data_IF_527578330059
#
_entry.id   IF_527578330059
#
_cell.length_a   1.000
_cell.length_b   1.000
_cell.length_c   1.000
_cell.angle_alpha   90.00
_cell.angle_beta   90.00
_cell.angle_gamma   90.00
#
_symmetry.space_group_name_H-M   'P 1'
#
loop_
_entity.id
_entity.type
_entity.pdbx_description
1 polymer ?
#
# COMPACT_ATOMS: atom_id res chain seq x y z
N UNK A 1 23.09 34.59 -1.51
CA UNK A 1 22.39 33.20 -0.77
C UNK A 1 22.11 32.04 -1.63
N UNK A 2 22.90 31.50 -1.66
CA UNK A 2 22.86 30.11 -2.23
C UNK A 2 23.52 29.02 -1.80
N UNK A 3 23.72 28.78 -0.51
CA UNK A 3 24.43 27.81 0.28
C UNK A 3 23.80 27.36 1.44
N UNK A 4 23.25 26.38 1.97
CA UNK A 4 22.98 25.05 2.67
C UNK A 4 22.45 24.31 2.38
N UNK A 5 22.06 23.65 0.77
CA UNK A 5 21.32 22.37 0.80
C UNK A 5 22.60 21.44 0.52
N UNK A 6 23.51 21.87 0.39
CA UNK A 6 24.60 20.56 0.35
C UNK A 6 25.13 19.85 1.47
N UNK A 7 25.15 20.10 2.44
CA UNK A 7 25.94 19.64 3.27
C UNK A 7 25.04 18.06 4.19
N UNK A 8 23.83 17.85 3.72
CA UNK A 8 22.91 16.95 4.25
C UNK A 8 23.46 15.72 3.89
N UNK A 9 23.41 15.70 2.83
CA UNK A 9 23.66 14.27 1.25
C UNK A 9 24.77 14.21 1.65
N UNK A 10 25.90 14.63 2.29
CA UNK A 10 27.45 13.75 1.75
C UNK A 10 27.74 13.02 3.37
N UNK A 11 27.07 13.18 4.15
CA UNK A 11 27.37 12.06 5.37
C UNK A 11 26.73 11.16 6.02
N UNK A 12 26.04 10.34 5.06
CA UNK A 12 25.63 9.09 4.87
C UNK A 12 26.50 8.26 4.01
N UNK A 13 27.44 8.32 3.48
CA UNK A 13 28.15 7.59 2.64
C UNK A 13 29.75 6.85 3.46
N UNK A 14 29.66 6.82 4.37
CA UNK A 14 30.62 6.04 4.88
C UNK A 14 30.30 5.37 6.34
N UNK A 15 29.46 4.23 6.73
CA UNK A 15 29.74 3.36 7.27
C UNK A 15 29.99 1.78 6.96
N UNK A 16 31.16 1.62 6.63
CA UNK A 16 31.22 -0.03 6.21
C UNK A 16 30.37 -0.99 7.24
N UNK A 17 29.66 -1.35 6.87
CA UNK A 17 28.70 -2.63 7.96
C UNK A 17 29.80 -3.24 7.30
N UNK A 18 30.88 -4.40 8.32
CA UNK A 18 31.58 -5.50 7.95
C UNK A 18 30.55 -6.66 8.74
N UNK A 19 29.89 -7.23 7.28
CA UNK A 19 29.05 -8.02 7.21
C UNK A 19 29.71 -9.37 7.66
N UNK A 20 29.03 -9.49 9.25
CA UNK A 20 29.57 -10.92 9.88
C UNK A 20 28.18 -11.69 9.78
N UNK A 21 28.24 -12.28 8.59
CA UNK A 21 27.05 -13.72 8.12
C UNK A 21 27.40 -14.52 9.05
N UNK A 22 26.67 -14.53 10.20
CA UNK A 22 25.59 -15.64 10.86
C UNK A 22 24.11 -15.94 10.55
N UNK A 23 23.90 -16.50 9.23
CA UNK A 23 23.01 -16.45 8.50
C UNK A 23 22.34 -17.65 9.12
N UNK A 24 21.51 -16.76 10.34
CA UNK A 24 19.94 -17.68 10.88
C UNK A 24 19.32 -17.94 9.78
N UNK A 25 18.70 -19.20 9.53
CA UNK A 25 18.02 -19.54 8.32
C UNK A 25 17.20 -19.13 8.18
N UNK A 26 16.69 -18.11 7.17
CA UNK A 26 15.95 -17.31 6.53
C UNK A 26 14.46 -17.77 7.00
N UNK A 27 13.22 -17.34 7.74
CA UNK A 27 12.14 -17.47 7.55
C UNK A 27 11.52 -17.89 6.32
N UNK A 28 11.78 -16.94 5.10
CA UNK A 28 11.16 -17.43 3.60
C UNK A 28 11.51 -18.86 3.21
N UNK A 29 11.56 -20.34 3.82
CA UNK A 29 12.07 -21.57 3.28
C UNK A 29 10.52 -21.86 3.57
N UNK A 30 9.41 -21.52 3.91
CA UNK A 30 8.15 -22.06 4.08
C UNK A 30 7.01 -21.36 3.82
N UNK A 31 7.77 -20.23 3.37
CA UNK A 31 5.78 -18.82 2.81
C UNK A 31 6.30 -19.34 1.34
N UNK A 32 5.53 -19.59 1.05
CA UNK A 32 4.82 -19.39 -0.30
C UNK A 32 4.76 -18.19 -0.81
N UNK A 33 6.00 -17.43 -2.26
CA UNK A 33 6.22 -16.07 -2.58
C UNK A 33 6.28 -16.07 -4.09
N UNK A 34 5.99 -14.94 -4.48
CA UNK A 34 6.10 -15.52 -6.31
C UNK A 34 7.27 -14.13 -6.98
N UNK A 35 7.65 -14.10 -7.77
CA UNK A 35 8.17 -12.83 -8.11
C UNK A 35 7.61 -11.58 -8.65
N UNK A 36 8.26 -10.65 -8.47
CA UNK A 36 7.15 -9.33 -9.23
C UNK A 36 7.93 -8.99 -9.87
N UNK A 37 7.41 -9.31 -11.25
CA UNK A 37 7.86 -8.98 -12.79
C UNK A 37 7.50 -6.82 -12.85
N UNK A 38 8.43 -6.32 -13.72
CA UNK A 38 8.00 -5.14 -14.37
C UNK A 38 8.41 -3.60 -13.56
N UNK A 39 8.85 -4.24 -12.42
CA UNK A 39 9.65 -2.94 -12.15
C UNK A 39 11.70 -3.50 -11.95
N UNK A 40 11.89 -2.50 -12.41
CA UNK A 40 13.42 -2.83 -13.25
C UNK A 40 14.31 -3.62 -11.87
N UNK A 41 14.35 -4.09 -10.54
CA UNK A 41 15.06 -5.32 -10.03
C UNK A 41 14.30 -6.86 -10.37
N UNK A 42 14.59 -7.58 -11.59
CA UNK A 42 14.59 -9.12 -11.57
C UNK A 42 14.49 -9.68 -10.41
N UNK A 43 13.51 -9.83 -9.02
CA UNK A 43 13.79 -10.93 -8.27
C UNK A 43 13.65 -10.46 -6.58
N UNK A 44 13.06 -9.61 -7.01
CA UNK A 44 12.00 -9.35 -5.41
C UNK A 44 10.87 -10.40 -5.46
N UNK A 45 10.54 -11.39 -4.46
CA UNK A 45 9.59 -12.29 -4.04
C UNK A 45 8.64 -11.20 -3.49
N UNK A 46 7.63 -11.25 -3.60
CA UNK A 46 6.69 -11.18 -2.45
C UNK A 46 5.62 -12.06 -1.99
N UNK A 47 5.77 -12.35 -0.56
CA UNK A 47 5.04 -13.24 -0.30
C UNK A 47 2.96 -13.65 -0.61
N UNK A 48 2.88 -14.62 -0.74
CA UNK A 48 1.95 -14.96 -1.43
C UNK A 48 0.16 -14.36 0.09
N UNK A 49 0.27 -14.77 0.55
CA UNK A 49 -0.34 -14.15 1.81
C UNK A 49 0.16 -13.18 2.26
N UNK A 50 -0.45 -12.41 3.03
CA UNK A 50 -0.32 -10.23 3.85
C UNK A 50 -1.66 -10.58 4.70
N UNK A 51 -1.30 -9.79 5.40
CA UNK A 51 -1.86 -8.73 6.25
C UNK A 51 -2.36 -7.78 5.78
N UNK A 52 -3.95 -7.42 5.42
CA UNK A 52 -4.13 -6.03 5.08
C UNK A 52 -4.37 -5.54 6.47
N UNK A 53 -3.54 -4.23 6.80
CA UNK A 53 -4.04 -3.42 7.77
C UNK A 53 -5.03 -2.29 8.33
N UNK A 54 -5.81 -2.22 6.92
CA UNK A 54 -7.06 -0.93 7.04
C UNK A 54 -7.77 -1.44 7.82
N UNK A 55 -8.78 -0.32 9.12
CA UNK A 55 -9.74 -0.85 10.03
C UNK A 55 -9.26 -1.51 10.89
N UNK A 56 -8.38 -1.47 11.68
CA UNK A 56 -7.96 -1.89 12.75
C UNK A 56 -8.66 -0.80 14.17
N UNK A 57 -8.51 -0.24 13.80
CA UNK A 57 -8.56 1.06 14.75
C UNK A 57 -10.20 0.91 15.21
N UNK A 58 -10.35 1.68 16.72
CA UNK A 58 -11.84 1.74 17.11
C UNK A 58 -12.73 2.99 16.80
N UNK A 59 -13.77 2.85 17.01
CA UNK A 59 -14.61 3.97 16.42
C UNK A 59 -14.90 5.18 18.21
N UNK A 60 -14.33 6.32 17.81
CA UNK A 60 -14.58 7.16 18.98
C UNK A 60 -13.01 6.95 20.02
N UNK A 61 -12.11 7.23 19.72
CA UNK A 61 -10.97 7.32 20.14
C UNK A 61 -11.08 8.83 20.17
N UNK A 62 -10.92 9.43 21.44
CA UNK A 62 -10.36 10.95 21.84
C UNK A 62 -9.27 11.03 20.84
N UNK A 63 -9.08 12.82 19.95
CA UNK A 63 -7.41 13.09 19.75
C UNK A 63 -6.41 12.44 19.72
N UNK A 64 -5.87 12.43 20.42
CA UNK A 64 -4.59 12.52 21.45
C UNK A 64 -4.71 11.16 22.19
N UNK A 65 -5.15 10.28 22.36
CA UNK A 65 -5.27 8.93 23.29
C UNK A 65 -3.98 8.63 23.35
N UNK A 66 -3.03 8.24 21.53
CA UNK A 66 -2.10 7.63 21.65
C UNK A 66 -1.25 9.03 20.92
N UNK A 67 -0.16 8.56 21.89
CA UNK A 67 0.57 10.47 22.16
C UNK A 67 1.57 9.63 20.71
N UNK A 68 2.25 8.85 20.84
CA UNK A 68 2.92 8.44 18.87
C UNK A 68 1.65 8.61 17.85
N UNK A 69 0.37 8.23 17.52
CA UNK A 69 -0.61 8.50 16.71
C UNK A 69 -0.72 10.09 16.38
N UNK A 70 -0.19 10.82 17.03
CA UNK A 70 -0.66 12.71 17.15
C UNK A 70 -2.58 12.36 16.66
N UNK A 71 -2.71 12.86 15.25
CA UNK A 71 -3.81 13.27 14.91
C UNK A 71 -4.75 12.07 14.81
N UNK A 72 -5.72 11.71 16.09
CA UNK A 72 -6.30 10.39 15.38
C UNK A 72 -7.76 10.39 15.05
N UNK A 73 -7.87 10.25 13.34
CA UNK A 73 -8.48 9.10 13.03
C UNK A 73 -8.48 7.89 12.24
N UNK A 74 -9.52 6.99 12.19
CA UNK A 74 -10.02 5.75 13.00
C UNK A 74 -8.67 4.74 12.86
N UNK A 75 -7.53 4.31 12.62
CA UNK A 75 -6.53 3.27 12.14
C UNK A 75 -5.13 2.88 12.88
N UNK A 76 -4.63 4.48 14.01
CA UNK A 76 -3.39 3.80 14.87
C UNK A 76 -3.97 3.48 16.13
N UNK A 77 -3.41 2.96 16.98
CA UNK A 77 -3.56 2.26 18.23
C UNK A 77 -2.90 0.77 18.03
N UNK A 78 -3.57 0.26 19.33
CA UNK A 78 -2.90 -1.29 20.10
C UNK A 78 -3.68 -2.31 18.99
N UNK A 79 -4.74 -1.73 18.64
CA UNK A 79 -5.17 -3.15 18.02
C UNK A 79 -4.73 -3.36 16.45
N UNK A 80 -4.19 -2.67 15.81
CA UNK A 80 -2.80 -2.39 14.69
C UNK A 80 -1.96 -3.38 14.93
N UNK A 81 -1.10 -2.66 16.01
CA UNK A 81 0.21 -3.53 16.86
C UNK A 81 -0.20 -4.72 17.07
N UNK A 82 -0.94 -5.38 17.95
CA UNK A 82 -1.17 -6.50 17.92
C UNK A 82 -1.28 -7.32 16.93
N UNK A 83 -2.30 -6.95 15.56
CA UNK A 83 -2.71 -7.69 15.50
C UNK A 83 -1.19 -7.72 13.93
N UNK A 84 -0.35 -6.82 13.74
CA UNK A 84 0.82 -7.24 13.13
C UNK A 84 1.88 -8.05 14.09
N UNK A 85 2.03 -7.51 15.22
CA UNK A 85 2.75 -8.79 16.43
C UNK A 85 2.35 -10.16 15.64
N UNK A 86 1.12 -10.27 16.20
CA UNK A 86 0.37 -11.94 15.87
C UNK A 86 0.50 -12.11 14.69
N UNK A 87 0.77 -11.58 13.60
CA UNK A 87 0.98 -12.03 11.96
C UNK A 87 2.29 -12.39 12.08
N UNK A 88 2.77 -11.62 12.31
CA UNK A 88 4.59 -12.14 12.55
C UNK A 88 5.15 -12.83 13.36
N UNK A 89 4.59 -12.96 14.41
CA UNK A 89 5.28 -14.12 15.25
C UNK A 89 4.37 -15.60 15.95
N UNK A 90 3.21 -15.38 15.38
CA UNK A 90 2.08 -16.65 16.13
C UNK A 90 1.73 -17.02 14.45
N UNK A 91 1.35 -16.29 13.29
CA UNK A 91 1.14 -17.13 12.39
C UNK A 91 2.23 -17.48 11.00
N UNK A 92 3.28 -17.07 11.74
CA UNK A 92 4.32 -16.91 10.85
C UNK A 92 4.17 -16.38 9.18
N UNK A 93 3.38 -14.89 9.22
CA UNK A 93 3.37 -14.32 7.88
C UNK A 93 4.26 -13.19 8.09
N UNK A 94 4.47 -12.95 6.94
CA UNK A 94 5.91 -11.76 6.40
C UNK A 94 4.97 -10.76 5.48
N UNK A 95 4.58 -10.67 4.87
CA UNK A 95 3.82 -9.65 4.27
C UNK A 95 2.65 -8.49 4.82
N UNK A 96 2.82 -7.16 5.41
CA UNK A 96 1.97 -5.97 5.25
C UNK A 96 1.51 -5.59 4.37
N UNK A 97 0.22 -5.55 4.58
CA UNK A 97 -0.18 -4.66 3.52
C UNK A 97 -1.11 -3.26 3.84
N UNK A 98 -0.25 -2.17 3.94
CA UNK A 98 -0.85 -0.64 4.52
C UNK A 98 -1.30 0.47 3.20
N UNK A 99 -1.31 1.23 3.84
CA UNK A 99 -1.91 2.70 3.15
C UNK A 99 -1.50 4.01 4.17
N UNK A 100 -1.18 5.13 3.57
CA UNK A 100 -1.09 6.30 3.98
C UNK A 100 -2.45 6.12 4.46
N UNK A 101 -3.68 6.76 3.95
CA UNK A 101 -4.97 6.73 3.95
C UNK A 101 -5.48 5.70 5.15
N UNK A 102 -4.94 4.58 5.97
CA UNK A 102 -4.91 4.15 6.73
C UNK A 102 -4.36 4.84 8.09
N UNK A 103 -3.77 5.83 8.29
CA UNK A 103 -3.41 6.43 9.36
C UNK A 103 -2.67 5.35 10.56
N UNK A 104 -2.40 4.61 10.19
CA UNK A 104 -1.56 3.40 11.26
C UNK A 104 -0.14 2.99 11.01
N UNK A 105 0.40 3.36 10.27
CA UNK A 105 1.75 3.25 9.87
C UNK A 105 2.91 2.87 11.17
N UNK A 106 2.18 3.91 11.75
CA UNK A 106 3.16 4.30 13.42
C UNK A 106 2.73 3.09 14.06
N UNK A 107 1.88 2.12 14.34
CA UNK A 107 0.94 1.31 14.91
C UNK A 107 1.88 -0.18 14.49
N UNK A 108 1.74 -0.04 12.88
CA UNK A 108 2.57 -1.52 11.82
C UNK A 108 3.97 -0.91 12.23
N UNK A 109 4.56 0.06 12.70
CA UNK A 109 6.09 0.00 13.00
C UNK A 109 6.31 -0.38 14.44
N UNK A 110 5.54 -0.41 15.41
CA UNK A 110 5.64 -0.97 16.51
C UNK A 110 5.52 -2.19 16.44
N UNK A 111 4.59 -2.80 15.88
CA UNK A 111 3.89 -4.24 15.46
C UNK A 111 5.31 -5.11 15.03
N UNK A 112 6.13 -4.69 14.14
CA UNK A 112 7.51 -5.16 13.64
C UNK A 112 8.25 -5.02 14.94
N UNK A 113 8.94 -3.99 15.30
CA UNK A 113 9.39 -3.56 16.46
C UNK A 113 9.50 -5.02 17.35
N UNK A 114 8.55 -4.92 18.20
CA UNK A 114 7.99 -5.94 19.27
C UNK A 114 7.85 -7.18 18.75
N UNK A 115 7.97 -7.53 17.24
CA UNK A 115 7.91 -8.81 16.59
C UNK A 115 9.36 -9.41 17.20
N UNK A 116 10.44 -8.87 17.11
CA UNK A 116 12.05 -9.07 16.97
C UNK A 116 12.59 -9.36 15.69
N UNK A 117 11.22 -9.66 14.81
CA UNK A 117 11.55 -9.95 13.44
C UNK A 117 12.55 -9.10 12.80
N UNK A 118 13.54 -9.08 11.97
CA UNK A 118 14.42 -8.43 11.39
C UNK A 118 13.53 -7.78 10.03
N UNK A 119 13.51 -6.17 9.94
CA UNK A 119 12.79 -5.55 8.70
C UNK A 119 13.44 -6.10 7.51
N UNK A 120 14.03 -7.10 7.07
CA UNK A 120 14.49 -7.66 6.00
C UNK A 120 13.58 -8.42 5.69
N UNK A 121 13.29 -8.99 6.85
CA UNK A 121 12.05 -10.81 5.99
C UNK A 121 10.95 -10.14 6.12
N UNK A 122 10.64 -8.83 6.84
CA UNK A 122 9.56 -8.42 6.72
C UNK A 122 8.93 -7.61 4.99
N UNK A 123 8.08 -8.35 4.17
CA UNK A 123 8.05 -7.63 2.87
C UNK A 123 6.92 -6.16 3.20
N UNK A 124 6.90 -5.22 3.08
CA UNK A 124 5.81 -3.79 3.87
C UNK A 124 5.16 -3.41 2.40
N UNK A 125 3.72 -3.36 2.17
CA UNK A 125 3.40 -3.04 0.90
C UNK A 125 2.56 -1.93 1.51
N UNK A 126 3.00 -0.15 0.80
CA UNK A 126 1.90 0.63 1.50
C UNK A 126 1.28 1.38 0.24
N UNK A 127 0.88 2.47 -0.01
CA UNK A 127 -0.03 3.22 -0.86
C UNK A 127 -0.18 4.48 -0.35
N UNK A 128 0.11 5.42 -1.30
CA UNK A 128 -0.24 6.79 -1.48
C UNK A 128 -1.44 7.20 -1.88
N UNK A 129 -2.01 8.36 -1.30
CA UNK A 129 -3.73 8.85 -1.94
C UNK A 129 -4.49 7.64 -0.24
N UNK A 130 -5.74 8.16 -0.68
CA UNK A 130 -6.63 8.63 -1.52
C UNK A 130 -7.28 10.08 -0.74
N UNK A 131 -6.80 10.06 0.59
CA UNK A 131 -7.21 11.23 1.38
C UNK A 131 -6.16 12.21 0.86
N UNK A 132 -5.03 12.04 0.66
CA UNK A 132 -3.91 13.18 0.63
C UNK A 132 -3.89 12.86 -1.42
N UNK A 133 -3.30 14.39 -2.01
CA UNK A 133 -3.39 14.79 -3.01
C UNK A 133 -2.58 13.74 -3.65
N UNK A 134 -2.69 13.71 -5.28
CA UNK A 134 -1.70 12.76 -5.96
C UNK A 134 -1.16 14.09 -6.72
N UNK A 135 -0.49 13.59 -7.66
CA UNK A 135 0.71 14.76 -8.15
C UNK A 135 2.29 14.27 -7.99
N UNK A 136 2.90 14.81 -8.29
CA UNK A 136 4.85 14.31 -8.86
C UNK A 136 5.19 14.37 -7.48
N UNK A 137 5.12 15.74 -7.22
CA UNK A 137 5.89 16.36 -5.70
C UNK A 137 5.15 15.79 -4.40
N UNK A 138 3.67 15.81 -4.30
CA UNK A 138 2.67 15.08 -3.40
C UNK A 138 2.89 13.79 -3.17
N UNK A 139 3.45 12.65 -3.89
CA UNK A 139 3.54 11.21 -3.99
C UNK A 139 5.10 11.20 -3.71
N UNK A 140 5.76 11.61 -3.60
CA UNK A 140 7.25 11.87 -2.92
C UNK A 140 6.99 12.49 -1.72
N UNK A 141 6.38 13.34 -0.92
CA UNK A 141 6.35 13.79 0.11
C UNK A 141 5.48 12.31 0.59
N UNK A 142 4.58 12.27 0.63
CA UNK A 142 3.72 11.28 1.18
C UNK A 142 4.87 9.71 1.41
N UNK A 143 5.46 9.50 0.21
CA UNK A 143 6.69 8.11 0.76
C UNK A 143 7.28 8.40 1.82
N UNK A 144 7.78 9.89 1.42
CA UNK A 144 8.86 9.73 2.60
C UNK A 144 8.42 10.24 4.31
N UNK A 145 6.83 10.47 4.15
CA UNK A 145 6.05 10.80 5.41
C UNK A 145 5.16 8.86 6.11
N UNK A 146 5.45 8.29 5.11
CA UNK A 146 5.52 6.99 5.18
C UNK A 146 6.46 6.20 6.00
N UNK A 147 7.50 6.26 5.16
CA UNK A 147 8.80 5.50 5.44
C UNK A 147 9.29 6.07 6.80
N UNK A 148 9.42 7.73 7.02
CA UNK A 148 8.96 7.85 8.88
C UNK A 148 8.30 7.43 9.62
N UNK A 149 7.05 7.28 9.36
CA UNK A 149 5.80 6.36 10.40
C UNK A 149 5.97 5.47 10.40
N UNK A 150 6.86 4.86 9.20
CA UNK A 150 7.18 2.69 9.47
C UNK A 150 8.21 2.93 10.04
N UNK A 151 9.09 3.95 10.17
CA UNK A 151 10.77 3.88 10.87
C UNK A 151 11.91 2.94 10.25
N UNK A 152 11.29 3.11 8.86
CA UNK A 152 12.17 2.44 7.68
C UNK A 152 12.71 3.10 6.66
N UNK A 153 13.72 2.77 6.45
CA UNK A 153 14.21 3.45 4.96
C UNK A 153 14.21 2.77 3.53
N UNK A 154 13.27 1.69 3.74
CA UNK A 154 12.63 1.33 2.29
C UNK A 154 11.24 1.10 2.28
N UNK A 155 10.56 0.79 1.35
CA UNK A 155 9.60 0.66 1.20
C UNK A 155 9.38 -0.87 0.08
N UNK A 156 8.99 -2.33 0.50
CA UNK A 156 9.16 -3.48 -1.04
C UNK A 156 8.24 -3.07 -1.83
N UNK A 157 6.91 -2.67 -2.00
CA UNK A 157 6.13 -2.06 -2.90
C UNK A 157 5.58 -1.16 -1.90
N UNK A 158 5.53 -0.10 -2.90
CA UNK A 158 4.85 1.18 -3.03
C UNK A 158 3.52 1.23 -3.99
N UNK A 159 1.91 1.40 -3.82
CA UNK A 159 0.94 1.47 -4.85
C UNK A 159 0.53 2.83 -4.87
N UNK A 160 -0.09 2.97 -6.17
CA UNK A 160 -0.98 4.03 -6.08
C UNK A 160 -2.28 3.98 -5.52
N UNK A 161 -2.78 4.31 -4.21
CA UNK A 161 -3.89 3.72 -4.01
C UNK A 161 -5.50 3.54 -4.85
N UNK A 162 -5.28 4.78 -5.77
CA UNK A 162 -6.39 4.85 -6.81
C UNK A 162 -6.33 5.51 -7.98
N UNK A 163 -6.55 5.31 -9.25
CA UNK A 163 -6.38 6.42 -10.45
C UNK A 163 -6.68 7.57 -10.60
N UNK A 164 -7.37 7.74 -9.45
CA UNK A 164 -8.27 9.14 -9.62
C UNK A 164 -8.33 9.96 -8.33
N UNK A 165 -8.26 11.12 -7.69
CA UNK A 165 -8.61 11.46 -7.05
C UNK A 165 -10.14 11.75 -6.67
N UNK A 166 -11.01 12.17 -5.65
CA UNK A 166 -12.04 13.26 -6.02
C UNK A 166 -12.77 13.72 -6.61
N UNK A 167 -13.99 13.86 -7.11
CA UNK A 167 -13.91 14.77 -8.41
C UNK A 167 -13.92 16.09 -7.42
N UNK A 168 -13.89 17.49 -8.79
CA UNK A 168 -14.19 18.49 -8.47
C UNK A 168 -15.46 19.20 -8.13
N UNK A 169 -15.51 19.22 -6.92
CA UNK A 169 -17.36 19.98 -6.32
C UNK A 169 -17.77 18.81 -5.08
N UNK A 170 -16.87 17.65 -4.83
CA UNK A 170 -17.14 16.90 -3.95
C UNK A 170 -16.25 17.48 -2.94
N UNK A 171 -17.00 17.08 -1.32
CA UNK A 171 -16.36 17.73 -0.17
C UNK A 171 -14.73 16.83 0.04
N UNK A 172 -14.20 17.48 0.94
CA UNK A 172 -12.71 16.99 1.35
C UNK A 172 -11.79 16.66 -0.08
N UNK A 173 -12.38 17.13 -0.67
CA UNK A 173 -10.71 16.88 -1.91
C UNK A 173 -9.55 17.57 -1.91
N UNK A 174 -8.64 16.47 -1.60
CA UNK A 174 -6.85 16.79 -1.43
C UNK A 174 -6.76 17.74 -2.65
N UNK A 175 -5.93 18.86 -1.87
CA UNK A 175 -5.60 19.69 -2.79
C UNK A 175 -4.15 19.74 -3.29
N UNK A 176 -3.68 19.41 -4.67
CA UNK A 176 -2.31 18.79 -5.29
C UNK A 176 -1.87 20.80 -6.01
N UNK A 177 -0.82 20.82 -6.09
CA UNK A 177 0.18 21.55 -6.31
C UNK A 177 0.43 21.53 -7.70
N UNK A 178 0.15 19.85 -8.00
CA UNK A 178 0.69 19.71 -9.82
C UNK A 178 -0.52 19.99 -10.46
N UNK A 179 -0.05 20.95 -11.38
CA UNK A 179 -1.53 21.86 -12.67
C UNK A 179 -2.48 20.42 -13.17
N UNK A 180 -1.48 19.05 -13.45
CA UNK A 180 -2.56 18.30 -14.02
C UNK A 180 -3.37 17.45 -13.17
N UNK A 181 -3.44 17.44 -11.46
CA UNK A 181 -4.18 17.13 -10.28
C UNK A 181 -4.57 18.22 -9.89
N UNK A 182 -5.15 19.37 -10.53
CA UNK A 182 -5.97 20.29 -9.89
C UNK A 182 -7.04 20.41 -10.26
N UNK A 183 -7.76 19.60 -8.56
CA UNK A 183 -9.56 19.50 -8.60
C UNK A 183 -10.14 20.95 -8.34
N UNK A 184 -9.50 21.97 -8.32
CA UNK A 184 -10.33 23.53 -8.09
C UNK A 184 -11.93 23.57 -9.12
N UNK A 185 -11.48 23.32 -10.43
CA UNK A 185 -12.65 23.02 -11.32
C UNK A 185 -12.50 21.73 -12.18
N UNK A 186 -13.67 21.46 -12.76
CA UNK A 186 -13.55 20.41 -13.84
C UNK A 186 -12.48 20.43 -15.02
N UNK A 187 -12.78 21.72 -15.10
CA UNK A 187 -11.69 22.35 -16.64
C UNK A 187 -10.34 22.35 -16.28
N UNK A 188 -9.65 22.14 -14.68
CA UNK A 188 -8.35 22.35 -14.52
C UNK A 188 -8.36 20.99 -14.05
N UNK A 189 -8.70 20.04 -14.05
CA UNK A 189 -8.60 18.99 -13.54
C UNK A 189 -8.19 17.63 -14.90
N UNK A 190 -7.00 17.34 -15.37
CA UNK A 190 -6.59 16.50 -16.11
C UNK A 190 -6.24 15.01 -15.59
N UNK A 191 -7.21 14.36 -15.67
CA UNK A 191 -7.12 12.81 -14.64
C UNK A 191 -6.04 11.80 -15.56
N UNK A 192 -5.96 11.80 -16.63
CA UNK A 192 -5.02 11.38 -17.38
C UNK A 192 -3.22 12.01 -17.06
N UNK A 193 -3.39 13.16 -17.04
CA UNK A 193 -2.21 14.15 -17.10
C UNK A 193 -1.72 13.88 -15.11
N UNK A 194 -2.17 13.52 -14.36
CA UNK A 194 -2.50 13.59 -12.77
C UNK A 194 -2.01 11.86 -12.96
N UNK A 195 -2.88 10.70 -13.71
CA UNK A 195 -1.86 9.48 -13.38
C UNK A 195 -1.03 9.47 -13.79
N UNK A 196 -0.20 10.21 -14.92
CA UNK A 196 1.55 9.61 -15.27
C UNK A 196 2.12 10.47 -14.50
N UNK A 197 1.44 11.97 -13.97
CA UNK A 197 2.87 12.55 -13.17
C UNK A 197 3.04 12.00 -12.00
N UNK A 198 1.66 11.48 -11.41
CA UNK A 198 2.26 10.54 -10.17
C UNK A 198 2.81 9.24 -10.64
N UNK A 199 2.52 8.65 -11.63
CA UNK A 199 3.27 7.69 -12.06
C UNK A 199 4.66 8.05 -12.86
N UNK A 200 5.31 9.46 -12.94
CA UNK A 200 6.53 9.47 -12.96
C UNK A 200 7.33 9.47 -11.84
N UNK A 201 6.79 9.87 -10.55
CA UNK A 201 7.12 10.09 -9.63
C UNK A 201 7.44 8.40 -8.51
N UNK A 202 6.48 7.43 -9.00
CA UNK A 202 6.48 6.34 -8.65
C UNK A 202 8.11 5.41 -8.97
N UNK A 203 8.32 6.23 -10.82
CA UNK A 203 9.39 5.80 -11.05
C UNK A 203 10.48 6.23 -10.27
N UNK A 204 10.62 7.27 -10.48
CA UNK A 204 11.74 8.20 -9.57
C UNK A 204 11.82 7.54 -8.30
N UNK A 205 10.72 7.18 -7.46
CA UNK A 205 11.52 6.54 -5.99
C UNK A 205 11.70 5.48 -5.97
N UNK A 206 11.21 4.36 -7.08
CA UNK A 206 11.85 3.27 -7.70
C UNK A 206 13.65 3.38 -7.87
N UNK A 207 14.12 4.25 -8.96
CA UNK A 207 15.31 4.72 -9.28
C UNK A 207 16.03 4.66 -8.02
N UNK A 208 15.91 5.93 -7.30
CA UNK A 208 16.30 6.01 -6.08
C UNK A 208 16.35 4.71 -5.07
N UNK A 209 15.88 3.69 -5.43
CA UNK A 209 15.78 2.80 -4.18
C UNK A 209 15.06 2.95 -2.92
N UNK A 210 14.50 4.00 -2.87
CA UNK A 210 13.76 4.23 -2.19
C UNK A 210 12.22 3.11 -1.65
N UNK A 211 11.96 2.48 -2.89
CA UNK A 211 11.12 1.85 -2.92
C UNK A 211 11.89 0.66 -3.60
N UNK A 212 11.24 -0.78 -3.67
CA UNK A 212 11.91 -1.93 -3.99
C UNK A 212 10.83 -1.97 -5.48
N UNK A 213 9.88 -2.07 -5.17
CA UNK A 213 8.96 -2.47 -6.47
C UNK A 213 7.75 -1.50 -6.42
N UNK A 214 7.05 -0.88 -7.66
CA UNK A 214 5.99 -0.06 -7.52
C UNK A 214 4.48 -0.60 -8.41
N UNK A 215 3.47 -0.33 -7.88
CA UNK A 215 2.41 -0.73 -8.47
C UNK A 215 1.25 0.37 -8.37
N UNK A 216 0.25 -0.63 -8.89
CA UNK A 216 -1.29 0.72 -8.80
C UNK A 216 -2.49 -0.39 -8.15
N UNK A 217 -3.33 0.32 -7.51
CA UNK A 217 -4.92 -0.29 -6.90
C UNK A 217 -5.90 0.02 -7.89
N UNK A 218 -6.76 -0.51 -7.84
CA UNK A 218 -8.49 -0.41 -8.38
C UNK A 218 -7.92 0.06 -10.01
N UNK A 219 -6.86 0.14 -10.40
CA UNK A 219 -6.87 0.39 -11.96
C UNK A 219 -7.28 -0.75 -12.99
N UNK A 220 -8.16 -0.02 -13.78
CA UNK A 220 -8.65 -0.56 -15.12
C UNK A 220 -8.29 -0.76 -16.12
N UNK A 221 -8.18 -2.05 -17.07
CA UNK A 221 -7.70 -1.70 -18.33
C UNK A 221 -7.40 -0.75 -19.46
N UNK A 222 -8.49 0.66 -19.11
CA UNK A 222 -7.87 1.91 -20.29
C UNK A 222 -6.90 2.70 -19.58
N UNK A 223 -7.06 2.15 -17.38
CA UNK A 223 -5.67 3.35 -17.07
C UNK A 223 -4.47 2.82 -17.16
N UNK A 224 -4.33 1.50 -17.39
CA UNK A 224 -3.50 0.25 -17.56
C UNK A 224 -2.78 0.85 -18.93
N UNK A 225 -3.47 1.47 -19.84
CA UNK A 225 -3.41 1.26 -21.53
C UNK A 225 -2.68 2.93 -21.78
N UNK A 226 -3.19 3.55 -21.19
CA UNK A 226 -2.43 4.98 -20.76
C UNK A 226 -1.22 4.93 -20.49
N UNK A 227 -0.72 4.29 -19.60
CA UNK A 227 0.85 3.84 -19.47
C UNK A 227 1.30 3.16 -20.63
N UNK A 228 0.87 2.37 -21.32
CA UNK A 228 1.15 1.60 -22.47
C UNK A 228 1.63 2.61 -23.68
N UNK A 229 0.80 3.65 -24.25
CA UNK A 229 0.77 4.87 -25.21
C UNK A 229 1.63 5.74 -24.76
N UNK A 230 1.71 6.28 -23.10
CA UNK A 230 2.41 6.91 -22.82
C UNK A 230 4.12 6.71 -23.06
N UNK A 231 4.01 4.94 -23.44
CA UNK A 231 5.50 4.50 -23.52
C UNK A 231 6.63 4.42 -21.90
N UNK A 232 5.51 4.21 -21.03
CA UNK A 232 5.99 4.43 -19.56
C UNK A 232 6.11 2.59 -18.90
N UNK A 233 6.90 2.60 -18.03
CA UNK A 233 6.76 1.03 -17.36
C UNK A 233 5.98 0.56 -16.88
N UNK A 234 5.16 -0.61 -17.53
CA UNK A 234 3.93 -1.20 -16.56
C UNK A 234 4.11 -1.26 -14.80
N UNK A 235 3.04 -1.23 -14.13
CA UNK A 235 3.30 -1.07 -12.66
C UNK A 235 3.56 -2.92 -12.56
N UNK A 236 4.31 -3.19 -11.28
CA UNK A 236 4.83 -4.67 -10.89
C UNK A 236 3.12 -5.74 -10.52
N UNK A 237 1.98 -4.50 -10.02
CA UNK A 237 0.66 -4.72 -9.15
C UNK A 237 0.21 -4.64 -9.75
N UNK A 238 -0.84 -4.96 -10.01
CA UNK A 238 -2.36 -4.01 -9.68
C UNK A 238 -3.71 -4.69 -8.58
N UNK A 239 -3.38 -4.12 -7.32
CA UNK A 239 -4.37 -4.71 -6.37
C UNK A 239 -5.71 -4.10 -6.61
N UNK A 240 -6.52 -5.16 -6.79
CA UNK A 240 -8.03 -4.80 -6.60
C UNK A 240 -9.09 -5.95 -5.89
N UNK A 241 -10.28 -5.24 -5.61
CA UNK A 241 -11.66 -6.36 -4.97
C UNK A 241 -11.26 -7.71 -6.23
N UNK A 242 -11.05 -8.63 -5.68
CA UNK A 242 -11.20 -9.78 -6.40
C UNK A 242 -11.82 -10.91 -5.47
N UNK A 243 -12.61 -11.31 -5.99
CA UNK A 243 -13.56 -12.79 -5.37
C UNK A 243 -13.87 -13.54 -6.45
N UNK A 244 -14.93 -14.54 -6.37
CA UNK A 244 -15.44 -15.59 -6.97
C UNK A 244 -16.49 -15.10 -7.93
N UNK A 245 -17.12 -14.08 -7.16
CA UNK A 245 -18.51 -13.12 -7.13
C UNK A 245 -17.65 -12.04 -8.69
N UNK A 246 -16.61 -11.37 -8.20
CA UNK A 246 -15.95 -10.55 -8.71
C UNK A 246 -15.34 -11.04 -10.26
N UNK A 247 -14.97 -12.11 -10.29
CA UNK A 247 -14.09 -12.99 -11.15
C UNK A 247 -15.55 -12.78 -12.25
N UNK A 248 -16.50 -13.57 -11.75
CA UNK A 248 -17.96 -13.72 -12.87
C UNK A 248 -18.76 -12.75 -13.20
N UNK A 249 -18.70 -11.11 -12.53
CA UNK A 249 -19.21 -10.31 -12.73
C UNK A 249 -18.80 -8.95 -13.67
N UNK A 250 -17.21 -9.37 -13.56
CA UNK A 250 -16.93 -8.03 -14.64
C UNK A 250 -15.08 -8.03 -14.13
N UNK A 251 -14.44 -8.57 -13.80
CA UNK A 251 -13.34 -8.93 -13.75
C UNK A 251 -12.66 -9.99 -14.41
N UNK A 252 -12.85 -10.59 -15.22
CA UNK A 252 -12.12 -11.99 -16.09
C UNK A 252 -11.10 -11.13 -16.73
N UNK A 253 -11.63 -10.04 -18.02
CA UNK A 253 -11.26 -9.39 -18.39
C UNK A 253 -9.32 -8.89 -18.16
N UNK A 254 -10.06 -7.77 -17.00
CA UNK A 254 -8.70 -7.21 -15.58
C UNK A 254 -7.95 -8.60 -15.70
N UNK A 255 -7.95 -9.70 -15.25
CA UNK A 255 -6.67 -10.63 -14.80
C UNK A 255 -6.41 -11.12 -16.25
N UNK A 256 -7.16 -11.50 -17.18
CA UNK A 256 -6.28 -11.88 -18.45
C UNK A 256 -5.44 -10.78 -18.60
N UNK A 257 -5.53 -9.68 -18.77
CA UNK A 257 -5.63 -8.50 -19.69
C UNK A 257 -4.20 -8.45 -18.53
N UNK A 258 -4.36 -8.15 -17.42
CA UNK A 258 -2.71 -8.51 -16.13
C UNK A 258 -1.56 -9.36 -16.12
N UNK A 259 -2.33 -10.97 -16.70
CA UNK A 259 -1.48 -11.87 -16.84
C UNK A 259 -0.84 -11.82 -18.05
N UNK A 260 -1.11 -11.67 -19.35
CA UNK A 260 -0.84 -10.94 -20.57
C UNK A 260 0.18 -9.65 -20.52
N UNK A 261 0.50 -9.23 -19.54
CA UNK A 261 1.45 -8.18 -19.34
C UNK A 261 2.21 -8.32 -18.07
N UNK A 262 2.37 -9.51 -17.53
CA UNK A 262 3.11 -9.66 -16.24
C UNK A 262 2.55 -8.92 -15.30
N UNK A 263 1.43 -8.14 -15.02
CA UNK A 263 0.84 -7.70 -13.88
C UNK A 263 0.09 -8.53 -12.97
N UNK A 264 0.86 -8.79 -11.71
CA UNK A 264 0.36 -9.64 -10.75
C UNK A 264 -0.52 -8.92 -10.18
N UNK A 265 -1.93 -9.22 -10.11
CA UNK A 265 -3.09 -9.04 -9.69
C UNK A 265 -2.99 -9.81 -8.25
N UNK A 266 -3.47 -9.05 -7.18
CA UNK A 266 -3.07 -8.83 -5.39
C UNK A 266 -4.68 -8.56 -5.38
N UNK A 267 -5.43 -9.94 -4.77
CA UNK A 267 -7.17 -9.61 -3.92
C UNK A 267 -6.77 -8.88 -2.58
N UNK A 268 -7.50 -7.62 -2.85
CA UNK A 268 -8.43 -7.06 -1.52
C UNK A 268 -9.86 -7.74 -1.37
N UNK A 269 -10.06 -8.18 0.05
CA UNK A 269 -11.72 -8.15 0.20
C UNK A 269 -11.84 -9.62 -0.71
N UNK A 270 -10.77 -10.71 -0.50
CA UNK A 270 -10.97 -12.01 -1.20
C UNK A 270 -12.12 -12.88 -0.42
N UNK A 271 -13.11 -12.85 0.75
CA UNK A 271 -13.97 -13.18 1.38
C UNK A 271 -15.14 -12.23 1.38
N UNK A 272 -15.02 -11.09 0.38
CA UNK A 272 -16.26 -9.75 0.27
C UNK A 272 -16.18 -9.14 1.55
N UNK A 273 -16.88 -8.27 1.61
CA UNK A 273 -17.41 -7.42 2.30
C UNK A 273 -18.79 -8.07 3.50
N UNK A 274 -18.77 -7.73 4.48
CA UNK A 274 -19.82 -8.25 5.63
C UNK A 274 -21.41 -7.75 4.79
N UNK A 275 -22.13 -7.98 4.00
CA UNK A 275 -23.72 -7.47 3.72
C UNK A 275 -23.86 -7.16 5.35
N UNK A 276 -24.07 -5.78 5.46
CA UNK A 276 -24.30 -5.23 6.62
C UNK A 276 -26.08 -4.84 6.63
N UNK A 277 -26.68 -5.34 5.50
CA UNK A 277 -27.95 -5.28 5.52
C UNK A 277 -28.79 -6.32 6.03
N UNK A 278 -28.08 -7.48 5.65
CA UNK A 278 -28.09 -9.07 6.80
C UNK A 278 -27.68 -9.09 7.82
N UNK A 279 -26.74 -8.19 8.05
CA UNK A 279 -25.69 -8.56 9.56
C UNK A 279 -25.57 -7.13 10.03
N UNK A 280 -26.64 -6.61 10.60
CA UNK A 280 -26.63 -5.28 11.20
C UNK A 280 -25.61 -5.03 12.45
N UNK A 281 -25.02 -3.74 12.43
CA UNK A 281 -23.82 -3.65 13.63
C UNK A 281 -23.50 -4.07 14.72
N UNK A 282 -24.53 -4.93 15.18
CA UNK A 282 -24.82 -5.60 16.64
C UNK A 282 -23.97 -6.60 16.47
N UNK A 283 -23.44 -7.02 15.70
CA UNK A 283 -22.42 -8.13 15.75
C UNK A 283 -21.03 -8.03 16.33
N UNK A 284 -20.45 -6.74 16.67
CA UNK A 284 -19.12 -6.14 16.37
C UNK A 284 -18.90 -6.72 17.74
N UNK A 285 -19.63 -7.40 18.97
CA UNK A 285 -19.02 -8.11 20.17
C UNK A 285 -19.19 -9.51 20.15
N UNK A 286 -19.37 -10.18 18.79
CA UNK A 286 -18.53 -11.50 18.72
C UNK A 286 -17.52 -11.93 17.83
N UNK A 287 -16.51 -12.21 18.41
CA UNK A 287 -15.56 -12.61 17.59
C UNK A 287 -16.15 -13.20 16.34
N UNK A 288 -15.87 -12.60 15.15
CA UNK A 288 -16.15 -13.52 13.88
C UNK A 288 -15.55 -15.29 13.98
N UNK A 289 -16.03 -15.77 14.64
CA UNK A 289 -15.77 -17.50 14.72
C UNK A 289 -16.33 -17.95 13.82
N UNK A 290 -15.41 -17.81 12.83
CA UNK A 290 -15.69 -18.74 10.81
C UNK A 290 -16.30 -17.31 10.09
N UNK A 291 -15.81 -17.36 9.17
CA UNK A 291 -16.19 -16.36 8.19
C UNK A 291 -17.17 -18.29 7.71
N UNK A 292 -18.26 -18.53 7.76
CA UNK A 292 -19.29 -19.93 7.06
C UNK A 292 -18.91 -19.71 5.55
N UNK A 293 -18.07 -20.60 4.94
CA UNK A 293 -17.77 -20.81 3.19
C UNK A 293 -19.11 -20.64 2.74
N UNK A 294 -20.27 -20.22 3.13
CA UNK A 294 -21.84 -20.35 2.48
C UNK A 294 -21.53 -18.87 1.53
N UNK A 295 -20.76 -18.03 1.34
CA UNK A 295 -20.49 -17.07 0.31
C UNK A 295 -20.01 -17.87 -0.96
N UNK A 296 -19.75 -18.60 -1.09
CA UNK A 296 -19.08 -19.71 -2.07
C UNK A 296 -20.37 -20.92 -2.53
N UNK A 297 -21.28 -20.80 -1.81
CA UNK A 297 -22.24 -21.86 -2.30
C UNK A 297 -23.64 -21.51 -2.32
N UNK A 298 -23.68 -20.15 -3.38
CA UNK A 298 -24.78 -20.03 -3.78
C UNK A 298 -24.79 -20.38 -5.22
N UNK A 299 -25.04 -20.92 -6.53
CA UNK A 299 -24.62 -21.66 -7.59
C UNK A 299 -25.05 -20.26 -8.21
#
# INVERSE_FOLDING_TARGET
MKQSLSFFLFACVLTLALRTSTATPSLFTNVHSFPLFNSAETGLHMPALGLGTGFYGEQNVPYGTYPECGAEPPGCGPSTQKAVYTWLTKAGGLRLDCANSYYNQRSVAQGIQQSLIDRSEVFILSKVGTTFPLGYNETINQTLDILQELQTTWIDLLLVHWPTMKHPGESDVPKSSDPACNTTSPLTYNEKGCRLSTWSAMILLFELGIVRSIGVSNYNITHLQEMIDANLPLPSVNQVSFNPYNYRTGRADLLEFCQNNHIQLVAYSPLGVPDVHRYPVTYQNKTLTGMSPTLLQDP
#
